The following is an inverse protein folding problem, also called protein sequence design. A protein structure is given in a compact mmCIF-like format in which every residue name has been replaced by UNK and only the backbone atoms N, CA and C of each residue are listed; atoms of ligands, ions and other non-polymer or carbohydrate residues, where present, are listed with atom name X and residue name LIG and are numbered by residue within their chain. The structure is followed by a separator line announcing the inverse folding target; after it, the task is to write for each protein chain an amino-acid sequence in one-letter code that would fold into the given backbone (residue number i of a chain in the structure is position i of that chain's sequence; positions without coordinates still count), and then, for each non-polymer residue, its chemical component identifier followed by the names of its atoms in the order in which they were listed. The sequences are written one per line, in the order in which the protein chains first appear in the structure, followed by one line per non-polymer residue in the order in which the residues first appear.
data_IF_186247429943
#
_entry.id   IF_186247429943
#
_cell.length_a   1.000
_cell.length_b   1.000
_cell.length_c   1.000
_cell.angle_alpha   90.00
_cell.angle_beta   90.00
_cell.angle_gamma   90.00
#
_symmetry.space_group_name_H-M   'P 1'
#
loop_
_entity.id
_entity.type
_entity.pdbx_description
1 polymer ?
#
# COMPACT_ATOMS: atom_id res chain seq x y z
N UNK A 1 3.99 -12.51 -24.76
CA UNK A 1 3.48 -12.87 -23.34
C UNK A 1 3.09 -11.69 -22.53
N UNK A 2 2.10 -12.44 -21.72
CA UNK A 2 1.81 -11.24 -20.40
C UNK A 2 1.71 -11.47 -18.75
N UNK A 3 1.40 -10.90 -18.06
CA UNK A 3 1.35 -11.13 -16.29
C UNK A 3 0.44 -10.18 -16.54
N UNK A 4 -0.54 -11.35 -15.85
CA UNK A 4 -2.01 -10.13 -15.35
C UNK A 4 -1.78 -9.69 -13.98
N UNK A 5 -1.79 -8.88 -13.69
CA UNK A 5 -1.72 -7.73 -11.97
C UNK A 5 -3.23 -7.33 -12.15
N UNK A 6 -3.31 -8.45 -10.85
CA UNK A 6 -4.72 -7.70 -10.27
C UNK A 6 -4.37 -7.36 -8.82
N UNK A 7 -4.70 -5.96 -8.89
CA UNK A 7 -4.35 -5.03 -7.78
C UNK A 7 -5.65 -4.44 -6.76
N UNK A 8 -5.08 -4.69 -5.73
CA UNK A 8 -6.48 -3.72 -4.64
C UNK A 8 -7.09 -2.67 -4.70
N UNK A 9 -8.11 -2.34 -5.08
CA UNK A 9 -8.67 -1.09 -5.73
C UNK A 9 -9.30 -0.10 -4.08
N UNK A 10 -8.66 -0.83 -3.31
CA UNK A 10 -8.10 -0.17 -2.18
C UNK A 10 -7.69 0.98 -1.35
N UNK A 11 -7.89 1.88 -2.05
CA UNK A 11 -6.66 3.09 -1.85
C UNK A 11 -5.65 3.30 -3.22
N UNK A 12 -4.16 3.49 -2.38
CA UNK A 12 -3.33 4.18 -3.72
C UNK A 12 -2.24 3.04 -2.94
N UNK A 13 -1.80 3.03 -2.07
CA UNK A 13 -0.90 1.74 -1.24
C UNK A 13 -0.42 0.52 -1.94
N UNK A 14 -1.61 0.02 -2.78
CA UNK A 14 -1.28 -1.40 -3.26
C UNK A 14 -0.54 -1.17 -4.60
N UNK A 15 -1.69 -0.42 -5.46
CA UNK A 15 -0.29 0.37 -6.72
C UNK A 15 0.62 0.67 -6.64
N UNK A 16 1.10 2.06 -5.53
CA UNK A 16 2.16 2.31 -5.99
C UNK A 16 3.68 1.25 -5.52
N UNK A 17 2.99 0.73 -4.63
CA UNK A 17 3.94 -0.71 -4.36
C UNK A 17 3.89 -1.77 -5.94
N UNK A 18 2.73 -1.97 -6.47
CA UNK A 18 3.35 -2.87 -7.31
C UNK A 18 3.56 -2.22 -8.61
N UNK A 19 3.89 -0.85 -8.63
CA UNK A 19 4.30 -0.08 -9.63
C UNK A 19 5.94 -0.19 -9.79
N UNK A 20 6.51 -0.32 -8.39
CA UNK A 20 7.73 -0.80 -8.90
C UNK A 20 8.29 -1.45 -9.26
N UNK A 21 7.34 -2.88 -8.86
CA UNK A 21 7.45 -4.11 -9.40
C UNK A 21 7.01 -4.14 -11.15
N UNK A 22 6.30 -3.48 -11.54
CA UNK A 22 5.60 -3.76 -13.15
C UNK A 22 6.86 -2.78 -13.65
N UNK A 23 7.36 -1.57 -12.96
CA UNK A 23 7.90 -1.04 -13.97
C UNK A 23 9.32 -2.10 -14.25
N UNK A 24 10.17 -2.84 -12.68
CA UNK A 24 11.20 -3.51 -13.37
C UNK A 24 11.01 -4.48 -14.33
N UNK A 25 9.65 -4.81 -14.16
CA UNK A 25 9.25 -6.48 -15.10
C UNK A 25 9.24 -5.47 -16.19
N UNK A 26 8.98 -4.64 -16.75
CA UNK A 26 8.91 -3.98 -17.99
C UNK A 26 10.66 -3.81 -18.16
N UNK A 27 11.21 -3.00 -17.19
CA UNK A 27 12.75 -2.98 -17.77
C UNK A 27 13.77 -4.29 -17.98
N UNK A 28 13.58 -5.46 -17.15
CA UNK A 28 14.35 -6.42 -17.30
C UNK A 28 13.97 -7.58 -18.16
N UNK A 29 12.24 -7.52 -19.18
CA UNK A 29 12.39 -8.64 -19.88
C UNK A 29 11.57 -8.04 -20.78
N UNK A 30 11.01 -9.11 -21.33
CA UNK A 30 9.90 -8.78 -22.92
C UNK A 30 8.38 -8.94 -22.48
N UNK A 31 8.19 -9.07 -21.34
CA UNK A 31 6.55 -9.38 -20.83
C UNK A 31 5.83 -7.76 -21.28
N UNK A 32 4.83 -8.60 -21.37
CA UNK A 32 3.84 -7.23 -21.09
C UNK A 32 2.75 -7.45 -19.79
N UNK A 33 1.82 -6.77 -19.98
CA UNK A 33 1.33 -6.34 -18.39
C UNK A 33 -0.08 -6.21 -19.02
N UNK A 34 -1.21 -7.00 -18.26
CA UNK A 34 -2.30 -6.87 -18.17
C UNK A 34 -2.65 -6.38 -16.79
N UNK A 35 -3.26 -4.65 -16.74
CA UNK A 35 -3.01 -4.39 -15.37
C UNK A 35 -4.59 -3.82 -15.13
N UNK A 36 -5.45 -5.18 -13.72
CA UNK A 36 -6.28 -5.02 -13.30
C UNK A 36 -6.46 -3.98 -11.99
N UNK A 37 -7.22 -2.66 -12.24
CA UNK A 37 -7.32 -2.03 -10.55
C UNK A 37 -8.62 -1.30 -10.70
N UNK A 38 -9.42 -0.52 -9.81
CA UNK A 38 -10.06 0.66 -9.76
C UNK A 38 -9.08 1.67 -11.06
N UNK A 39 -10.50 2.12 -11.32
CA UNK A 39 -10.40 3.54 -12.67
C UNK A 39 -9.22 4.77 -12.11
N UNK A 40 -9.27 5.12 -10.67
CA UNK A 40 -8.32 5.77 -10.42
C UNK A 40 -6.79 5.68 -10.13
N UNK A 41 -6.86 4.57 -9.96
CA UNK A 41 -5.68 3.41 -9.62
C UNK A 41 -4.52 2.98 -10.98
N UNK A 42 -5.96 3.10 -11.89
CA UNK A 42 -5.03 2.59 -13.52
C UNK A 42 -4.69 4.22 -13.86
N UNK A 43 -5.55 5.18 -14.01
CA UNK A 43 -5.33 6.35 -14.33
C UNK A 43 -3.54 6.74 -13.47
N UNK A 44 -3.37 6.68 -12.26
CA UNK A 44 -2.40 7.16 -11.87
C UNK A 44 -1.25 6.29 -12.63
N UNK A 45 -1.53 5.25 -12.75
CA UNK A 45 -0.67 4.01 -13.35
C UNK A 45 -0.40 4.39 -15.30
N UNK A 46 -1.56 4.97 -15.52
CA UNK A 46 -1.42 5.14 -17.15
C UNK A 46 0.23 6.27 -17.31
N UNK A 47 -0.20 7.39 -16.56
CA UNK A 47 0.58 8.23 -16.39
C UNK A 47 2.04 7.86 -15.78
N UNK A 48 2.43 7.11 -14.77
CA UNK A 48 3.20 6.28 -14.70
C UNK A 48 4.44 5.40 -15.13
N UNK A 49 3.53 4.53 -15.49
CA UNK A 49 4.22 3.62 -16.96
C UNK A 49 3.98 4.15 -18.36
N UNK A 50 4.08 5.45 -18.80
CA UNK A 50 3.67 6.02 -19.91
C UNK A 50 4.76 5.57 -20.99
N UNK A 51 5.85 5.50 -20.56
CA UNK A 51 6.62 5.03 -21.40
C UNK A 51 6.78 3.37 -21.69
N UNK A 52 6.00 2.66 -21.25
CA UNK A 52 5.56 1.43 -21.34
C UNK A 52 4.49 1.36 -22.00
N UNK A 53 3.38 2.53 -22.22
CA UNK A 53 2.16 1.95 -22.57
C UNK A 53 1.61 1.23 -23.94
N UNK A 54 2.71 0.69 -25.00
CA UNK A 54 2.61 -0.11 -26.24
C UNK A 54 2.78 -1.78 -25.47
N UNK A 55 3.01 -1.70 -24.31
CA UNK A 55 3.01 -3.07 -23.63
C UNK A 55 2.18 -3.18 -22.73
N UNK A 56 1.36 -2.26 -22.52
CA UNK A 56 0.17 -2.41 -21.31
C UNK A 56 -0.79 -2.49 -21.55
N UNK A 57 -1.86 -3.33 -21.49
CA UNK A 57 -3.64 -3.08 -21.55
C UNK A 57 -4.15 -3.07 -19.90
N UNK A 58 -4.38 -2.01 -20.06
CA UNK A 58 -5.38 -1.59 -18.54
C UNK A 58 -6.66 -1.87 -18.52
N UNK A 59 -7.22 -2.79 -17.74
CA UNK A 59 -8.68 -2.88 -17.72
C UNK A 59 -9.06 -2.41 -16.17
N UNK A 60 -10.37 -1.53 -15.95
CA UNK A 60 -10.74 -0.49 -15.36
C UNK A 60 -11.89 -1.76 -14.40
N UNK A 61 -11.68 -1.97 -13.24
CA UNK A 61 -11.99 -2.85 -12.70
C UNK A 61 -12.41 -2.60 -11.16
N UNK A 62 -13.70 -2.90 -10.45
CA UNK A 62 -13.04 -2.87 -8.88
C UNK A 62 -12.82 -4.24 -8.68
N UNK A 63 -11.12 -4.67 -8.14
CA UNK A 63 -10.64 -5.79 -7.47
C UNK A 63 -11.08 -6.44 -6.05
N UNK A 64 -11.47 -5.53 -5.49
CA UNK A 64 -11.60 -6.00 -3.90
C UNK A 64 -12.85 -4.78 -3.04
N UNK A 65 -12.99 -4.83 -1.92
CA UNK A 65 -13.98 -4.22 -1.27
C UNK A 65 -13.08 -3.88 0.11
N UNK A 66 -12.36 -2.68 0.08
CA UNK A 66 -11.51 -2.52 1.12
C UNK A 66 -12.37 -2.05 2.59
N UNK A 67 -11.61 -1.66 3.19
CA UNK A 67 -12.30 -0.57 4.45
C UNK A 67 -13.51 0.12 4.26
N UNK A 68 -14.79 0.87 5.14
CA UNK A 68 -15.66 1.08 4.40
C UNK A 68 -15.71 2.22 5.83
N UNK A 69 -15.02 3.18 6.11
CA UNK A 69 -14.63 4.09 7.43
C UNK A 69 -16.68 4.86 7.97
N UNK A 70 -16.93 4.94 8.74
CA UNK A 70 -17.84 5.83 9.09
C UNK A 70 -17.75 7.25 8.82
N UNK A 71 -18.68 8.01 8.71
CA UNK A 71 -18.28 9.79 7.59
C UNK A 71 -17.33 10.00 9.08
N UNK A 72 -16.33 10.90 8.83
CA UNK A 72 -15.32 11.78 9.27
C UNK A 72 -15.24 11.11 10.44
N UNK A 73 -14.81 10.04 10.63
CA UNK A 73 -14.24 9.22 11.17
C UNK A 73 -13.36 8.12 10.51
N UNK A 74 -11.72 7.60 11.15
CA UNK A 74 -11.04 5.95 10.61
C UNK A 74 -12.09 4.62 11.21
N UNK A 75 -13.10 4.71 12.09
CA UNK A 75 -13.52 4.14 12.83
C UNK A 75 -14.27 3.16 11.28
N UNK A 76 -14.44 2.03 11.48
CA UNK A 76 -14.81 0.97 10.29
C UNK A 76 -17.08 0.92 10.42
N UNK A 77 -17.62 0.89 9.20
CA UNK A 77 -18.50 0.84 9.15
C UNK A 77 -18.81 -0.48 8.68
N UNK A 78 -18.75 -1.71 10.14
CA UNK A 78 -19.26 -3.11 9.77
C UNK A 78 -20.65 -3.48 8.80
N UNK A 79 -21.82 -2.26 9.38
CA UNK A 79 -22.63 -2.45 8.80
C UNK A 79 -23.04 -2.26 7.07
N UNK A 80 -22.33 -1.35 6.84
CA UNK A 80 -22.34 -0.86 5.47
C UNK A 80 -21.02 -1.61 4.39
N UNK A 81 -19.53 -2.12 5.23
CA UNK A 81 -18.78 -3.15 4.74
C UNK A 81 -19.79 -4.27 4.88
N UNK A 82 -20.34 -4.66 5.49
CA UNK A 82 -20.97 -6.21 4.99
C UNK A 82 -22.31 -6.30 3.75
N UNK A 83 -22.90 -5.63 3.83
CA UNK A 83 -23.70 -4.83 2.32
C UNK A 83 -22.90 -4.75 1.13
N UNK A 84 -21.56 -4.15 1.20
CA UNK A 84 -21.12 -4.15 0.27
C UNK A 84 -20.07 -5.64 -0.04
N UNK A 85 -20.17 -6.31 0.60
CA UNK A 85 -19.20 -7.31 0.85
C UNK A 85 -19.65 -8.29 -0.10
N UNK A 86 -21.24 -8.17 0.68
CA UNK A 86 -22.37 -9.30 -0.07
C UNK A 86 -22.64 -9.18 -1.68
N UNK A 87 -23.02 -7.76 -1.93
CA UNK A 87 -22.84 -7.31 -3.12
C UNK A 87 -21.85 -7.24 -4.10
N UNK A 88 -21.02 -7.61 -3.62
CA UNK A 88 -19.50 -7.81 -4.41
C UNK A 88 -18.81 -9.10 -5.00
N UNK A 89 -19.43 -10.05 -3.69
CA UNK A 89 -19.02 -11.38 -3.71
C UNK A 89 -20.56 -11.94 -4.51
N UNK A 90 -21.77 -11.34 -4.56
CA UNK A 90 -22.40 -12.34 -5.62
C UNK A 90 -22.12 -11.84 -7.21
N UNK A 91 -21.50 -11.09 -7.28
CA UNK A 91 -20.46 -10.50 -8.67
C UNK A 91 -19.55 -11.50 -8.84
N UNK A 92 -18.96 -12.23 -9.01
CA UNK A 92 -17.64 -12.00 -9.06
C UNK A 92 -17.62 -13.70 -10.19
N UNK A 93 -18.99 -14.59 -10.10
CA UNK A 93 -19.05 -15.31 -11.07
C UNK A 93 -19.18 -14.54 -12.49
N UNK A 94 -19.91 -13.68 -12.84
CA UNK A 94 -20.01 -13.08 -13.93
C UNK A 94 -18.63 -11.99 -14.55
N UNK A 95 -17.96 -11.21 -13.23
CA UNK A 95 -17.18 -10.66 -13.36
C UNK A 95 -15.35 -11.98 -13.81
N UNK A 96 -15.83 -12.93 -13.41
CA UNK A 96 -14.71 -13.90 -13.49
C UNK A 96 -14.67 -14.14 -14.83
N UNK A 97 -16.26 -14.49 -15.38
CA UNK A 97 -16.36 -15.19 -16.70
C UNK A 97 -16.26 -14.47 -17.94
N UNK A 98 -16.42 -12.82 -17.59
CA UNK A 98 -16.10 -11.77 -18.36
C UNK A 98 -14.38 -11.63 -19.12
N UNK A 99 -13.76 -11.38 -17.25
CA UNK A 99 -12.04 -12.00 -17.43
C UNK A 99 -11.56 -13.08 -17.88
N UNK A 100 -12.07 -14.37 -17.76
CA UNK A 100 -12.10 -15.55 -18.61
C UNK A 100 -11.91 -15.66 -20.01
N UNK A 101 -13.57 -14.99 -20.83
CA UNK A 101 -13.13 -14.53 -22.34
C UNK A 101 -12.66 -13.43 -22.91
N UNK A 102 -12.01 -12.76 -21.82
CA UNK A 102 -10.91 -11.43 -22.57
C UNK A 102 -9.50 -12.50 -22.73
N UNK A 103 -9.26 -12.97 -21.56
CA UNK A 103 -8.00 -13.80 -21.29
C UNK A 103 -7.87 -14.91 -21.79
N UNK A 104 -8.49 -15.98 -22.19
CA UNK A 104 -8.55 -16.68 -23.35
C UNK A 104 -7.69 -16.74 -24.25
N UNK A 105 -8.02 -15.48 -25.23
CA UNK A 105 -7.24 -15.07 -26.18
C UNK A 105 -6.03 -14.63 -26.12
N UNK A 106 -5.32 -14.56 -24.98
CA UNK A 106 -4.28 -13.83 -24.61
C UNK A 106 -2.89 -14.69 -24.50
N UNK A 107 -1.65 -14.60 -24.44
CA UNK A 107 -1.22 -15.77 -24.12
C UNK A 107 -0.29 -15.42 -22.21
N UNK A 108 -0.97 -15.40 -21.49
CA UNK A 108 -0.75 -15.23 -20.34
C UNK A 108 0.03 -16.39 -19.67
N UNK A 109 1.25 -15.67 -18.87
CA UNK A 109 2.47 -16.41 -18.38
C UNK A 109 1.68 -17.34 -16.94
N UNK A 110 1.21 -16.22 -15.67
CA UNK A 110 0.81 -16.35 -14.77
C UNK A 110 0.20 -15.31 -14.17
N UNK A 111 -0.72 -14.96 -13.45
CA UNK A 111 -1.63 -13.99 -12.09
C UNK A 111 -0.95 -13.50 -11.21
N UNK A 112 -0.44 -12.61 -11.38
CA UNK A 112 0.06 -11.66 -9.83
C UNK A 112 -0.89 -11.04 -9.13
N UNK A 113 -1.47 -11.42 -8.22
CA UNK A 113 -2.33 -10.95 -7.11
C UNK A 113 -2.08 -10.37 -6.14
N UNK A 114 -2.39 -8.64 -6.09
CA UNK A 114 -2.02 -7.98 -4.80
C UNK A 114 -3.37 -7.88 -3.83
N UNK A 115 -3.25 -8.87 -3.31
CA UNK A 115 -4.64 -8.83 -1.80
C UNK A 115 -5.83 -9.51 -2.60
N UNK A 116 -6.16 -9.02 -4.19
CA UNK A 116 -7.15 -9.03 -5.15
C UNK A 116 -7.97 -10.82 -5.16
N UNK A 117 -9.59 -10.79 -4.13
CA UNK A 117 -9.78 -12.27 -5.10
C UNK A 117 -10.26 -12.35 -6.20
N UNK A 118 -10.30 -11.55 -7.10
CA UNK A 118 -10.66 -11.57 -8.65
C UNK A 118 -9.69 -12.36 -9.15
N UNK A 119 -8.62 -11.64 -9.15
CA UNK A 119 -7.02 -12.45 -9.95
C UNK A 119 -6.79 -13.63 -9.03
N UNK A 120 -7.20 -13.82 -8.39
CA UNK A 120 -7.07 -15.24 -7.50
C UNK A 120 -7.86 -15.96 -8.54
N UNK A 121 -9.49 -15.88 -8.44
CA UNK A 121 -10.29 -16.67 -8.85
C UNK A 121 -10.34 -16.38 -11.14
N UNK A 122 -9.91 -15.49 -11.51
CA UNK A 122 -9.37 -15.34 -12.44
C UNK A 122 -8.48 -16.45 -13.00
N UNK A 123 -7.28 -16.31 -12.07
CA UNK A 123 -6.44 -17.16 -12.12
C UNK A 123 -6.19 -18.85 -12.16
N UNK A 124 -7.46 -19.61 -10.94
CA UNK A 124 -7.87 -20.65 -11.13
C UNK A 124 -8.71 -21.12 -12.50
N UNK A 125 -9.69 -20.25 -12.72
CA UNK A 125 -10.52 -20.51 -13.85
C UNK A 125 -9.44 -20.66 -15.21
N UNK A 126 -8.29 -20.16 -15.01
CA UNK A 126 -7.79 -20.31 -16.56
C UNK A 126 -6.76 -21.36 -16.51
N UNK A 127 -6.27 -21.65 -15.09
CA UNK A 127 -5.80 -23.32 -14.75
C UNK A 127 -4.39 -22.04 -15.01
N UNK A 128 -3.74 -21.45 -14.68
CA UNK A 128 -2.41 -20.65 -14.78
C UNK A 128 -2.12 -20.69 -13.04
N UNK A 129 -0.70 -20.65 -13.10
CA UNK A 129 -0.23 -20.49 -11.68
C UNK A 129 -0.83 -18.86 -11.31
N UNK A 130 -0.93 -18.45 -9.62
CA UNK A 130 -1.56 -17.83 -8.89
C UNK A 130 -0.66 -16.68 -8.15
N UNK A 131 0.35 -16.32 -8.21
CA UNK A 131 1.35 -15.65 -7.54
C UNK A 131 0.42 -14.32 -6.53
N UNK A 132 0.35 -14.68 -5.17
CA UNK A 132 -0.07 -13.67 -4.49
C UNK A 132 1.03 -13.29 -3.57
N UNK A 133 1.43 -12.17 -3.82
CA UNK A 133 2.31 -11.15 -3.16
C UNK A 133 1.23 -10.18 -2.08
N UNK A 134 1.78 -10.01 -0.77
CA UNK A 134 0.96 -9.34 -0.12
C UNK A 134 1.40 -9.29 1.49
N UNK A 135 1.16 -8.63 2.51
CA UNK A 135 1.43 -8.28 3.90
C UNK A 135 0.12 -8.95 5.07
N UNK A 136 -0.87 -9.28 4.54
CA UNK A 136 -2.31 -9.38 4.53
C UNK A 136 -3.26 -10.00 3.92
N UNK A 137 -4.17 -11.00 4.20
CA UNK A 137 -5.31 -10.85 3.34
C UNK A 137 -6.73 -10.58 4.58
N UNK A 138 -8.03 -10.21 3.22
CA UNK A 138 -8.89 -9.60 3.44
C UNK A 138 -9.20 -10.74 4.89
N UNK A 139 -9.60 -12.16 5.18
CA UNK A 139 -9.84 -13.00 5.93
C UNK A 139 -9.22 -12.40 6.94
N UNK A 140 -8.03 -12.35 7.70
CA UNK A 140 -7.22 -12.02 8.39
C UNK A 140 -8.27 -10.53 8.85
N UNK A 141 -8.31 -9.46 7.95
CA UNK A 141 -9.13 -8.55 8.51
C UNK A 141 -10.66 -8.52 8.65
N UNK A 142 -10.80 -9.20 8.15
CA UNK A 142 -12.66 -9.21 7.73
C UNK A 142 -12.81 -10.41 9.29
N UNK A 143 -12.40 -11.14 9.71
CA UNK A 143 -12.22 -11.74 11.11
C UNK A 143 -12.36 -11.11 12.24
N UNK A 144 -11.07 -9.93 12.26
CA UNK A 144 -10.85 -8.56 13.45
C UNK A 144 -11.95 -7.98 13.36
N UNK A 145 -12.81 -7.65 12.68
CA UNK A 145 -13.98 -6.54 12.94
C UNK A 145 -15.36 -7.67 12.48
N UNK A 146 -15.16 -8.84 12.59
CA UNK A 146 -16.24 -9.77 12.75
C UNK A 146 -17.48 -9.71 12.12
N UNK A 147 -16.69 -9.51 10.45
CA UNK A 147 -17.63 -9.48 9.58
C UNK A 147 -18.18 -10.82 9.40
N UNK A 148 -19.61 -11.39 8.64
CA UNK A 148 -20.08 -12.54 8.59
C UNK A 148 -19.84 -13.85 8.30
N UNK A 149 -19.57 -14.95 8.86
CA UNK A 149 -18.60 -15.74 8.62
C UNK A 149 -19.06 -16.91 7.72
N UNK A 150 -19.90 -16.89 6.87
CA UNK A 150 -20.67 -17.21 5.20
C UNK A 150 -19.47 -16.05 4.58
N UNK A 151 -19.32 -15.08 4.37
CA UNK A 151 -18.63 -13.96 3.66
C UNK A 151 -17.01 -14.37 3.57
N UNK A 152 -16.75 -14.53 4.76
CA UNK A 152 -15.33 -14.89 5.61
C UNK A 152 -14.46 -15.82 4.56
N UNK A 153 -15.64 -17.33 4.56
CA UNK A 153 -15.32 -18.82 3.99
C UNK A 153 -15.46 -18.28 2.35
N UNK A 154 -16.33 -17.75 1.93
CA UNK A 154 -16.04 -17.57 0.48
C UNK A 154 -14.49 -16.63 0.55
N UNK A 155 -13.68 -15.63 0.95
CA UNK A 155 -12.52 -15.80 0.79
C UNK A 155 -11.53 -16.47 1.24
N UNK A 156 -11.10 -17.27 2.24
CA UNK A 156 -10.71 -18.47 2.52
C UNK A 156 -10.90 -19.50 0.75
N UNK A 157 -11.90 -20.01 0.56
CA UNK A 157 -11.94 -20.49 -0.36
C UNK A 157 -11.00 -19.97 -1.79
N UNK A 158 -11.51 -18.19 -1.92
CA UNK A 158 -10.65 -17.86 -2.75
C UNK A 158 -9.18 -18.12 -2.56
N UNK A 159 -8.46 -17.96 -2.15
CA UNK A 159 -7.37 -17.91 -1.41
C UNK A 159 -6.41 -19.02 -1.33
N UNK A 160 -7.36 -20.11 -1.37
CA UNK A 160 -6.72 -21.34 -1.51
C UNK A 160 -5.91 -22.04 -3.04
N UNK A 161 -6.78 -21.15 -3.65
CA UNK A 161 -6.17 -21.45 -5.09
C UNK A 161 -4.87 -20.79 -5.19
N UNK A 162 -4.06 -20.08 -4.46
CA UNK A 162 -3.14 -19.59 -4.41
C UNK A 162 -1.89 -20.74 -4.63
N UNK A 163 -0.67 -20.53 -5.73
CA UNK A 163 0.47 -21.77 -5.97
C UNK A 163 1.31 -21.03 -5.02
N UNK A 164 1.69 -19.81 -5.55
CA UNK A 164 2.87 -18.81 -5.06
C UNK A 164 2.41 -18.16 -4.05
N UNK A 165 3.39 -17.59 -2.71
CA UNK A 165 2.91 -16.73 -2.13
C UNK A 165 4.11 -16.31 -1.94
N UNK A 166 4.58 -14.71 -1.76
CA UNK A 166 5.49 -14.03 -2.10
C UNK A 166 5.27 -12.86 -0.64
N UNK A 167 5.48 -12.98 0.31
CA UNK A 167 5.23 -12.66 1.30
C UNK A 167 6.32 -10.95 1.70
N UNK A 168 5.73 -10.27 2.33
CA UNK A 168 6.07 -9.22 2.27
C UNK A 168 7.16 -9.12 4.14
N UNK A 169 7.79 -8.11 4.03
CA UNK A 169 8.23 -8.16 5.70
C UNK A 169 6.75 -7.09 6.19
N UNK A 170 6.83 -7.26 8.16
CA UNK A 170 5.60 -6.57 8.44
C UNK A 170 4.23 -7.92 7.90
N UNK A 171 4.09 -8.83 7.53
CA UNK A 171 3.45 -9.74 7.28
C UNK A 171 2.58 -10.35 8.49
N UNK A 172 1.10 -9.88 8.66
CA UNK A 172 0.45 -11.25 9.43
C UNK A 172 0.27 -12.39 9.42
N UNK A 173 0.41 -13.01 10.67
CA UNK A 173 0.34 -14.55 10.81
C UNK A 173 -1.07 -14.92 9.75
N UNK A 174 -0.55 -15.36 8.29
CA UNK A 174 -1.98 -15.78 7.45
C UNK A 174 -1.88 -17.55 7.47
N UNK A 175 -3.07 -18.14 8.03
CA UNK A 175 -3.68 -19.30 8.00
C UNK A 175 -4.73 -19.58 7.15
N UNK A 176 -5.37 -18.95 6.09
CA UNK A 176 -5.88 -18.73 5.48
C UNK A 176 -5.65 -19.69 3.66
N UNK A 177 -4.33 -19.43 3.73
CA UNK A 177 -3.58 -19.79 2.25
C UNK A 177 -3.40 -21.34 2.06
N UNK A 178 -3.83 -22.05 1.59
CA UNK A 178 -2.97 -23.51 1.38
C UNK A 178 -2.02 -23.00 0.06
N UNK A 179 -0.87 -22.43 0.46
CA UNK A 179 0.29 -22.36 -1.16
C UNK A 179 0.87 -23.70 -1.05
N UNK A 180 1.66 -24.11 -2.20
CA UNK A 180 2.35 -24.91 -2.31
C UNK A 180 3.96 -24.34 -2.06
N UNK A 181 4.22 -22.94 -2.40
CA UNK A 181 5.23 -22.03 -2.19
C UNK A 181 5.67 -20.90 -1.48
N UNK A 182 6.18 -20.94 -0.37
CA UNK A 182 6.55 -19.45 0.22
C UNK A 182 7.79 -18.74 -0.36
N UNK A 183 7.68 -17.67 -0.50
CA UNK A 183 8.87 -17.32 -0.40
C UNK A 183 9.04 -16.08 0.50
N UNK A 184 9.80 -15.38 0.97
CA UNK A 184 10.24 -14.35 2.35
C UNK A 184 11.03 -13.28 1.55
N UNK A 185 10.05 -11.72 1.12
CA UNK A 185 10.65 -10.68 0.83
C UNK A 185 10.43 -9.82 1.71
N UNK A 186 11.78 -8.52 1.63
CA UNK A 186 11.82 -7.27 2.75
C UNK A 186 10.62 -6.53 2.29
N UNK A 187 10.97 -5.05 2.06
CA UNK A 187 10.41 -3.84 1.67
C UNK A 187 10.13 -3.69 0.11
N UNK A 188 9.69 -3.33 -0.42
CA UNK A 188 9.81 -2.36 -2.02
C UNK A 188 8.72 -1.14 -1.90
N UNK A 189 9.16 -0.56 -2.62
CA UNK A 189 8.81 0.53 -2.98
C UNK A 189 9.36 1.13 -5.12
N UNK A 190 8.78 2.26 -5.46
CA UNK A 190 8.84 2.79 -6.45
C UNK A 190 10.86 3.49 -6.32
N UNK A 191 11.31 3.41 -7.23
CA UNK A 191 12.71 3.99 -7.21
C UNK A 191 12.75 5.03 -6.12
N UNK A 192 13.74 5.24 -5.59
CA UNK A 192 14.11 6.46 -4.83
C UNK A 192 15.16 7.26 -5.42
N UNK A 193 15.29 8.39 -6.37
CA UNK A 193 15.74 9.19 -7.07
C UNK A 193 16.45 10.45 -6.10
N UNK A 194 17.60 9.88 -5.70
CA UNK A 194 18.72 10.29 -5.02
C UNK A 194 18.96 11.55 -5.02
N UNK A 195 19.07 12.00 -6.61
CA UNK A 195 19.35 13.22 -7.28
C UNK A 195 17.85 14.47 -6.89
N UNK A 196 16.97 13.98 -7.21
CA UNK A 196 15.76 14.32 -6.86
C UNK A 196 15.47 15.04 -5.34
N UNK A 197 15.74 13.81 -4.72
CA UNK A 197 16.10 14.11 -2.80
C UNK A 197 16.80 15.28 -2.51
N UNK A 198 18.07 15.24 -3.05
CA UNK A 198 18.91 16.71 -2.80
C UNK A 198 18.31 17.15 -3.22
N UNK A 199 18.22 17.80 -4.31
CA UNK A 199 17.10 18.41 -4.74
C UNK A 199 16.06 19.09 -4.38
N UNK A 200 15.32 18.32 -3.11
CA UNK A 200 14.08 18.80 -2.43
C UNK A 200 14.93 19.35 -1.30
N UNK A 201 15.88 18.23 -0.46
CA UNK A 201 16.47 18.70 0.74
C UNK A 201 17.25 20.31 0.11
N UNK A 202 17.87 20.50 -0.64
CA UNK A 202 18.39 22.01 -0.66
C UNK A 202 17.40 22.86 -0.80
N UNK A 203 16.18 22.77 -1.44
CA UNK A 203 15.39 23.61 -1.89
C UNK A 203 14.01 23.97 -0.50
N UNK A 204 13.99 22.92 0.22
CA UNK A 204 12.68 23.28 1.36
C UNK A 204 13.45 23.11 2.93
N UNK A 205 14.81 22.97 3.11
CA UNK A 205 15.80 22.48 4.34
C UNK A 205 14.86 20.94 4.71
N UNK A 206 15.08 21.66 5.89
CA UNK A 206 14.44 20.82 7.25
C UNK A 206 12.92 20.48 7.06
N UNK A 207 12.23 19.21 6.49
CA UNK A 207 11.11 18.96 6.44
C UNK A 207 10.60 18.04 6.74
N UNK A 208 9.41 17.37 7.11
CA UNK A 208 8.28 16.84 7.99
C UNK A 208 7.58 16.56 6.32
N UNK A 209 6.52 15.36 6.58
CA UNK A 209 5.65 14.63 5.26
C UNK A 209 4.77 13.88 6.45
N UNK A 210 3.12 14.69 6.25
CA UNK A 210 2.39 14.38 6.90
C UNK A 210 1.31 14.33 6.24
N UNK A 211 0.97 12.55 5.81
CA UNK A 211 -0.15 11.99 5.30
C UNK A 211 -1.04 10.93 5.52
N UNK A 212 -2.34 10.92 5.47
CA UNK A 212 -3.41 10.13 6.07
C UNK A 212 -3.60 9.04 5.36
N UNK A 213 -3.54 9.15 3.62
CA UNK A 213 -3.83 8.59 2.50
C UNK A 213 -4.95 9.21 2.08
N UNK A 214 -5.59 9.27 0.97
CA UNK A 214 -6.23 9.87 -0.06
C UNK A 214 -7.93 9.49 0.25
N UNK A 215 -7.82 8.72 1.38
CA UNK A 215 -8.95 8.65 1.83
C UNK A 215 -9.97 8.82 3.16
N UNK A 216 -8.25 9.42 4.27
CA UNK A 216 -9.14 9.95 5.35
C UNK A 216 -9.39 11.67 5.12
N UNK A 217 -10.65 12.06 5.72
CA UNK A 217 -10.75 13.41 5.74
C UNK A 217 -10.62 13.92 7.66
N UNK A 218 -9.53 13.90 7.98
CA UNK A 218 -8.69 14.51 9.10
C UNK A 218 -9.53 15.93 9.67
N UNK A 219 -9.42 16.68 10.41
CA UNK A 219 -9.70 17.76 11.09
C UNK A 219 -8.39 18.70 11.17
N UNK A 220 -8.42 19.44 11.40
CA UNK A 220 -7.64 20.58 11.30
C UNK A 220 -6.20 20.09 11.61
N UNK A 221 -5.19 19.82 11.57
CA UNK A 221 -3.86 19.88 12.59
C UNK A 221 -2.87 20.79 12.83
N UNK A 222 -2.64 20.97 13.98
CA UNK A 222 -2.26 22.04 14.37
C UNK A 222 -0.80 21.79 14.75
N UNK A 223 0.63 22.29 14.40
CA UNK A 223 1.43 21.70 14.47
C UNK A 223 2.54 22.96 15.25
N UNK A 224 2.91 22.33 16.63
CA UNK A 224 4.09 23.34 17.87
C UNK A 224 5.41 23.00 17.20
N UNK A 225 6.37 24.15 17.56
CA UNK A 225 7.75 24.04 18.02
C UNK A 225 8.47 23.00 16.47
N UNK A 226 7.68 23.65 15.58
CA UNK A 226 8.45 23.05 14.21
C UNK A 226 8.52 24.71 12.93
N UNK A 227 10.21 24.74 12.77
CA UNK A 227 10.83 25.57 11.95
C UNK A 227 10.94 24.67 10.42
N UNK A 228 10.05 24.98 9.27
CA UNK A 228 10.44 24.28 8.20
C UNK A 228 9.13 23.82 7.57
N UNK A 229 9.66 22.79 6.49
CA UNK A 229 9.07 23.27 5.34
C UNK A 229 7.71 21.24 5.54
N UNK A 230 6.46 21.93 6.14
CA UNK A 230 5.62 20.78 5.99
C UNK A 230 4.88 19.69 4.67
N UNK A 231 5.20 19.23 4.01
CA UNK A 231 5.10 18.42 3.18
C UNK A 231 3.51 17.63 3.04
N UNK A 232 2.56 17.82 2.80
CA UNK A 232 0.77 17.46 2.95
C UNK A 232 0.50 16.53 1.39
N UNK A 233 -0.42 16.10 1.41
CA UNK A 233 -1.41 15.23 0.39
C UNK A 233 -2.81 15.79 0.72
N UNK A 234 -3.51 15.68 -0.24
CA UNK A 234 -5.00 16.11 0.09
C UNK A 234 -5.72 15.76 0.87
N UNK A 235 -6.47 16.32 1.29
CA UNK A 235 -7.32 15.89 2.48
C UNK A 235 -6.79 16.12 4.30
N UNK A 236 -5.98 17.19 4.10
CA UNK A 236 -5.21 17.22 5.52
C UNK A 236 -5.21 18.98 4.93
N UNK A 237 -5.93 19.60 6.79
CA UNK A 237 -5.41 20.71 6.64
C UNK A 237 -4.59 21.23 7.76
N UNK A 238 -3.16 22.10 7.60
CA UNK A 238 -2.42 21.78 8.62
C UNK A 238 -2.08 23.62 9.04
N UNK A 239 -2.09 23.62 10.43
CA UNK A 239 -1.84 25.08 10.74
C UNK A 239 -0.42 25.16 11.89
N UNK A 240 -0.29 26.21 12.06
CA UNK A 240 1.24 26.15 12.78
C UNK A 240 1.51 27.74 13.65
N UNK A 241 1.88 27.33 14.46
CA UNK A 241 1.82 28.06 15.88
C UNK A 241 3.19 29.48 15.74
N UNK A 242 4.57 28.74 14.62
CA UNK A 242 5.49 29.09 13.91
C UNK A 242 5.59 29.14 12.96
N UNK A 243 6.27 29.84 11.97
CA UNK A 243 6.62 30.42 10.65
C UNK A 243 6.73 28.74 10.41
N UNK A 244 5.71 28.08 9.64
CA UNK A 244 6.67 26.77 8.72
C UNK A 244 5.32 27.32 7.36
N UNK A 245 6.47 26.35 6.38
CA UNK A 245 5.66 26.51 4.57
C UNK A 245 4.98 25.47 4.86
N UNK A 246 4.11 25.59 4.02
CA UNK A 246 3.15 23.89 4.26
C UNK A 246 3.08 23.97 2.80
N UNK A 247 3.48 22.89 1.89
CA UNK A 247 3.32 23.10 0.50
C UNK A 247 2.17 22.04 0.47
N UNK A 248 1.24 22.11 0.16
CA UNK A 248 0.28 20.88 -0.55
C UNK A 248 0.91 20.15 -1.89
N UNK A 249 1.35 18.78 -1.53
CA UNK A 249 1.75 18.26 -2.95
C UNK A 249 0.18 17.86 -3.92
N UNK A 250 -0.03 17.91 -5.43
CA UNK A 250 -0.65 17.79 -6.20
C UNK A 250 -1.27 16.22 -5.77
N UNK A 251 -2.15 16.35 -6.22
CA UNK A 251 -3.02 15.00 -5.89
C UNK A 251 -2.56 14.04 -7.07
N UNK A 252 -2.02 14.58 -8.11
CA UNK A 252 -1.30 13.16 -9.05
C UNK A 252 -0.06 13.21 -8.87
N UNK A 253 0.51 13.28 -7.95
CA UNK A 253 2.00 13.63 -7.44
C UNK A 253 2.58 12.26 -8.00
N UNK A 254 4.03 11.74 -8.95
CA UNK A 254 4.15 10.52 -9.00
C UNK A 254 4.97 9.97 -8.26
N UNK A 255 5.54 10.56 -7.44
CA UNK A 255 6.79 10.35 -6.85
C UNK A 255 6.83 10.67 -5.30
N UNK A 256 5.80 10.60 -4.09
CA UNK A 256 5.69 10.85 -3.11
C UNK A 256 7.03 10.54 -2.27
N UNK A 257 7.36 8.89 -2.45
CA UNK A 257 8.50 8.15 -2.15
C UNK A 257 10.00 9.19 -1.68
N UNK A 258 10.01 10.03 -2.86
CA UNK A 258 11.41 11.11 -3.28
C UNK A 258 10.92 12.14 -1.67
N UNK A 259 9.59 12.64 -1.98
CA UNK A 259 10.35 13.58 -0.68
C UNK A 259 9.78 13.28 0.69
N UNK A 260 9.21 11.94 0.86
CA UNK A 260 9.39 10.66 2.28
C UNK A 260 10.76 10.89 2.25
N UNK A 261 11.77 10.25 1.52
CA UNK A 261 12.96 10.17 2.08
C UNK A 261 13.78 11.69 1.93
N UNK A 262 13.29 12.60 1.61
CA UNK A 262 13.81 14.09 1.43
C UNK A 262 13.29 14.91 3.08
N UNK A 263 12.60 14.08 3.38
CA UNK A 263 11.94 14.32 4.74
C UNK A 263 12.43 13.57 5.94
N UNK A 264 12.74 15.02 7.38
CA UNK A 264 13.27 13.97 8.72
C UNK A 264 12.17 13.07 9.03
N UNK A 265 11.05 13.20 8.83
CA UNK A 265 10.08 12.41 9.87
C UNK A 265 8.70 12.16 8.46
N UNK A 266 8.09 10.68 8.82
CA UNK A 266 6.90 11.01 8.44
C UNK A 266 5.65 10.81 9.48
N UNK A 267 4.57 11.57 9.11
CA UNK A 267 3.45 11.15 10.08
C UNK A 267 2.08 10.79 9.14
N UNK A 268 1.67 9.26 9.53
CA UNK A 268 1.10 9.13 8.55
C UNK A 268 0.11 7.52 9.22
N UNK A 269 -0.95 7.60 8.81
CA UNK A 269 -1.52 6.38 9.27
C UNK A 269 -0.54 4.68 8.40
N UNK A 270 -0.68 3.54 9.87
CA UNK A 270 0.31 2.30 9.45
C UNK A 270 -0.17 1.69 8.28
N UNK A 271 0.08 2.08 7.07
CA UNK A 271 -0.29 1.59 5.91
C UNK A 271 1.23 1.32 5.18
N UNK A 272 1.06 -0.14 4.72
CA UNK A 272 2.38 -0.96 4.47
C UNK A 272 3.06 0.10 3.45
N UNK A 273 2.69 0.59 2.44
CA UNK A 273 3.60 0.95 1.57
C UNK A 273 3.96 2.06 2.26
N UNK A 274 3.33 3.09 2.67
CA UNK A 274 4.02 4.88 3.10
C UNK A 274 5.24 4.02 4.10
N UNK A 275 4.79 2.62 5.05
CA UNK A 275 6.01 2.57 6.02
C UNK A 275 7.74 1.81 5.21
N UNK A 276 7.53 1.43 4.14
CA UNK A 276 8.21 0.33 2.88
C UNK A 276 8.99 1.57 2.58
N UNK A 277 8.29 2.41 1.92
CA UNK A 277 8.60 4.39 1.40
C UNK A 277 9.41 4.63 2.35
N UNK A 278 8.85 5.09 3.54
CA UNK A 278 9.78 5.83 4.56
C UNK A 278 11.07 4.86 5.37
N UNK A 279 10.84 3.72 5.60
CA UNK A 279 11.80 2.41 5.67
C UNK A 279 13.28 2.51 4.66
N UNK A 280 12.75 2.17 3.31
CA UNK A 280 13.84 2.58 2.28
C UNK A 280 14.05 3.74 2.41
N UNK A 281 13.44 4.74 2.74
CA UNK A 281 14.16 6.27 2.57
C UNK A 281 14.98 6.84 3.66
N UNK A 282 14.69 5.61 4.46
CA UNK A 282 15.78 6.23 5.66
C UNK A 282 14.88 7.59 6.58
N UNK A 283 14.11 7.44 6.55
CA UNK A 283 12.75 8.62 7.24
C UNK A 283 12.49 7.89 8.71
N UNK A 284 12.39 8.60 9.20
CA UNK A 284 11.80 8.46 10.84
C UNK A 284 10.22 8.27 10.73
N UNK A 285 9.86 7.34 10.90
CA UNK A 285 8.43 6.98 10.92
C UNK A 285 7.55 7.50 12.88
N UNK A 286 6.58 8.57 12.45
CA UNK A 286 5.35 8.60 13.16
C UNK A 286 3.61 7.77 12.95
N UNK A 287 3.61 6.52 13.16
CA UNK A 287 2.41 6.12 13.23
C UNK A 287 1.44 6.27 13.53
N UNK A 288 -0.23 6.72 13.16
CA UNK A 288 -0.94 7.28 13.50
C UNK A 288 -1.88 5.90 13.71
N UNK A 289 -2.04 5.80 15.39
CA UNK A 289 -2.88 4.78 15.88
C UNK A 289 -4.45 4.67 15.48
N UNK A 290 -4.88 3.26 14.52
CA UNK A 290 -6.15 2.99 14.19
C UNK A 290 -6.66 1.78 14.25
N UNK A 291 -7.10 1.34 15.73
CA UNK A 291 -7.54 0.19 16.56
C UNK A 291 -8.53 -0.64 15.62
N UNK A 292 -9.14 0.03 14.50
CA UNK A 292 -10.16 -0.48 13.72
C UNK A 292 -9.33 -1.58 12.84
N UNK A 293 -8.25 -1.35 12.10
CA UNK A 293 -7.58 -1.64 11.38
C UNK A 293 -6.46 -2.60 11.78
N UNK A 294 -6.27 -4.24 11.54
CA UNK A 294 -5.61 -5.43 11.93
C UNK A 294 -4.48 -5.14 11.51
N UNK A 295 -3.97 -4.67 10.23
CA UNK A 295 -2.96 -4.47 9.87
C UNK A 295 -2.14 -3.11 10.26
N UNK A 296 -2.83 -1.75 10.61
CA UNK A 296 -2.32 -0.71 10.87
C UNK A 296 -1.42 -1.57 12.31
N UNK A 297 -2.40 -1.79 13.38
CA UNK A 297 -1.83 -2.04 14.33
C UNK A 297 -1.10 -3.25 14.86
N UNK A 298 -0.81 -4.12 14.28
CA UNK A 298 0.19 -4.81 13.59
C UNK A 298 1.26 -4.76 13.35
N UNK A 299 1.25 -3.57 12.27
CA UNK A 299 2.84 -2.75 11.62
C UNK A 299 2.73 -1.91 12.45
N UNK A 300 2.10 -1.32 13.52
CA UNK A 300 2.79 -0.43 15.17
C UNK A 300 3.47 -1.40 15.58
N UNK A 301 2.87 -2.66 15.99
CA UNK A 301 3.97 -3.17 16.83
C UNK A 301 4.73 -3.90 16.32
N UNK A 302 4.77 -4.19 15.33
CA UNK A 302 6.44 -4.60 14.66
C UNK A 302 7.48 -3.59 14.25
N UNK A 303 6.95 -2.22 13.84
CA UNK A 303 7.70 -1.36 13.96
C UNK A 303 8.07 -0.43 15.14
N UNK A 304 7.70 -1.06 16.18
CA UNK A 304 8.07 -0.26 17.92
C UNK A 304 8.87 -1.86 18.00
N UNK A 305 8.58 -2.71 17.79
CA UNK A 305 9.31 -4.30 18.23
C UNK A 305 10.85 -4.04 17.70
N UNK A 306 10.99 -3.39 16.30
CA UNK A 306 12.16 -3.08 15.48
C UNK A 306 12.62 -2.12 15.97
N UNK A 307 12.34 -1.15 16.48
CA UNK A 307 12.78 0.16 16.66
C UNK A 307 13.07 1.03 15.81
N UNK A 308 11.73 1.14 14.37
CA UNK A 308 12.00 1.52 13.15
C UNK A 308 11.38 3.04 13.53
N UNK A 309 10.44 3.29 14.46
CA UNK A 309 9.07 4.27 14.49
C UNK A 309 8.78 4.49 16.16
N UNK A 310 7.91 5.37 15.91
CA UNK A 310 6.64 5.66 17.35
C UNK A 310 5.85 5.62 17.03
N UNK A 311 4.82 5.64 17.49
CA UNK A 311 2.98 5.92 17.10
C UNK A 311 2.66 6.73 18.24
N UNK A 312 1.32 7.60 17.60
CA UNK A 312 0.58 8.51 18.40
C UNK A 312 -0.82 8.06 18.17
N UNK A 313 -1.45 8.30 19.56
CA UNK A 313 -3.08 8.08 18.93
C UNK A 313 -3.75 9.14 18.30
N UNK A 314 -4.62 8.67 17.74
CA UNK A 314 -5.73 9.65 16.64
C UNK A 314 -6.29 10.78 17.50
N UNK A 315 -6.65 10.58 18.78
CA UNK A 315 -7.09 11.85 20.08
C UNK A 315 -6.00 12.88 20.19
N UNK A 316 -4.60 12.65 19.15
CA UNK A 316 -3.51 13.90 19.73
C UNK A 316 -3.22 14.54 18.82
N UNK A 317 -3.82 13.84 17.54
CA UNK A 317 -3.45 14.37 16.26
C UNK A 317 -3.97 16.06 15.69
N UNK A 318 -5.05 16.07 16.98
CA UNK A 318 -5.57 18.00 16.85
C UNK A 318 -4.49 19.10 17.08
N UNK A 319 -3.66 18.49 17.65
CA UNK A 319 -2.15 19.08 18.16
C UNK A 319 -1.09 18.61 17.94
N UNK A 320 0.07 18.44 17.31
CA UNK A 320 1.10 17.62 17.28
C UNK A 320 2.41 18.66 18.08
N UNK A 321 2.99 18.05 18.67
CA UNK A 321 4.30 18.95 19.30
C UNK A 321 5.57 17.72 18.86
N UNK A 322 6.18 18.49 17.54
CA UNK A 322 7.21 18.26 16.46
C UNK A 322 8.94 18.01 17.22
N UNK A 323 8.94 18.97 18.32
CA UNK A 323 9.81 18.83 19.53
C UNK A 323 9.75 17.63 20.16
N UNK A 324 8.65 17.21 20.19
CA UNK A 324 8.68 16.36 21.40
C UNK A 324 8.61 14.71 20.92
N UNK A 325 8.33 15.06 19.28
CA UNK A 325 8.71 13.62 18.90
C UNK A 325 10.08 13.41 18.20
N UNK A 326 10.75 14.18 17.77
CA UNK A 326 12.07 14.25 17.59
C UNK A 326 13.15 13.73 19.20
N UNK A 327 12.52 14.29 20.09
CA UNK A 327 13.13 13.66 21.66
C UNK A 327 12.90 12.71 21.36
N UNK A 328 11.54 11.97 20.84
CA UNK A 328 11.34 10.40 21.30
C UNK A 328 12.03 9.35 20.23
N UNK A 329 11.93 10.23 19.18
CA UNK A 329 12.33 9.37 18.03
C UNK A 329 13.70 8.88 18.01
N UNK A 330 14.54 10.08 18.69
CA UNK A 330 16.37 9.62 19.25
C UNK A 330 15.97 9.35 20.19
N UNK A 331 15.69 8.71 21.00
CA UNK A 331 15.12 7.66 22.30
C UNK A 331 14.94 6.04 21.53
N UNK A 332 14.12 6.29 20.82
CA UNK A 332 13.88 4.91 20.31
C UNK A 332 14.55 4.04 19.18
N UNK A 333 14.89 5.47 18.50
CA UNK A 333 15.10 4.11 16.63
C UNK A 333 16.60 3.64 16.84
N UNK A 334 16.68 2.51 16.06
CA UNK A 334 17.93 1.84 15.53
C UNK A 334 18.13 1.82 14.66
N UNK A 335 19.37 3.52 14.26
CA UNK A 335 19.43 4.14 13.30
C UNK A 335 20.39 2.80 12.18
N UNK A 336 21.19 1.92 12.93
CA UNK A 336 22.03 1.06 12.45
C UNK A 336 21.09 -0.14 11.70
N UNK A 337 20.21 -0.54 12.54
CA UNK A 337 18.78 -1.27 11.81
C UNK A 337 18.13 -1.08 10.31
N UNK A 338 17.68 0.39 10.70
CA UNK A 338 17.23 1.39 9.97
C UNK A 338 17.92 1.21 8.25
N UNK A 339 19.17 1.36 7.94
CA UNK A 339 20.55 1.84 7.58
C UNK A 339 20.81 -0.23 6.77
N UNK A 340 20.15 -0.92 7.29
CA UNK A 340 20.69 -2.07 6.56
C UNK A 340 19.06 -2.68 5.59
N UNK A 341 18.02 -1.85 5.58
CA UNK A 341 17.00 -2.33 4.89
C UNK A 341 17.37 -1.84 3.11
N UNK A 342 17.25 -2.99 2.16
CA UNK A 342 17.21 -2.30 0.75
C UNK A 342 15.91 -3.00 0.00
N UNK A 343 15.90 -2.22 -0.94
CA UNK A 343 14.53 -2.36 -1.56
C UNK A 343 14.47 -3.61 -2.51
N UNK A 344 13.80 -4.68 -2.28
CA UNK A 344 13.68 -6.36 -2.45
C UNK A 344 12.92 -6.16 -3.87
N UNK A 345 12.62 -5.19 -4.47
CA UNK A 345 12.12 -5.57 -5.78
C UNK A 345 12.28 -6.06 -7.21
N UNK A 346 14.10 -6.08 -7.04
CA UNK A 346 14.46 -7.09 -8.32
C UNK A 346 13.91 -8.31 -7.63
N UNK A 347 14.34 -8.91 -6.21
CA UNK A 347 14.21 -10.28 -5.27
C UNK A 347 12.44 -11.11 -6.04
N UNK A 348 11.83 -9.75 -5.83
CA UNK A 348 10.25 -10.33 -6.20
C UNK A 348 10.06 -10.53 -7.90
N UNK A 349 10.52 -9.64 -8.59
CA UNK A 349 10.84 -9.59 -9.96
C UNK A 349 10.85 -10.98 -10.71
N UNK A 350 12.21 -11.48 -9.72
CA UNK A 350 12.98 -12.55 -10.28
C UNK A 350 11.76 -14.06 -9.64
N UNK A 351 11.47 -13.78 -8.81
CA UNK A 351 10.90 -14.71 -8.07
C UNK A 351 8.99 -14.67 -9.33
N UNK A 352 8.44 -13.64 -9.35
CA UNK A 352 7.18 -13.42 -10.82
C UNK A 352 8.04 -14.32 -11.69
N UNK A 353 8.88 -14.49 -12.41
CA UNK A 353 9.54 -14.87 -13.50
C UNK A 353 9.87 -15.80 -13.66
N UNK A 354 10.09 -16.53 -12.30
CA UNK A 354 10.26 -18.18 -12.31
C UNK A 354 9.11 -18.79 -12.70
#
# INVERSE_FOLDING_TARGET
MYIGFYISSHGFGHMTRCLGIMENILKASYYNLYIVCGKRQNDFARIYLAEYKDRIIYKDLVTDIGLVNKENSLEVDKILLEKQLLEFTSSWYDVVNDEYNFLKSLNIKCIVSDISPIGTLVGNKLQLPVVLITNFTWVEQYEYIGIDESIIDRYRQVYSYVTKFIKYDLCLPINSINYKEVYEVGFTCREIDIDKVEKIKKQYGKSIFITCGKSANLNTINIKNFKGTIFTTSGINITCDEDCNVVNLPIDILDTQNYIAASNMVITKAGWGTIAEAVLGHTNLVLIERPSAKEDSFNIEKIKENKLGISIAEKDLSTIDIQNLENELSNNINYEKLNTYKNDVSKIVELILA
#
